data_IF_927388798984
#
_entry.id   IF_927388798984
#
_cell.length_a   1.000
_cell.length_b   1.000
_cell.length_c   1.000
_cell.angle_alpha   90.00
_cell.angle_beta   90.00
_cell.angle_gamma   90.00
#
_symmetry.space_group_name_H-M   'P 1'
#
loop_
_entity.id
_entity.type
_entity.pdbx_description
1 polymer ?
#
# COMPACT_ATOMS: atom_id res chain seq x y z
N UNK A 1 -27.35 23.45 -4.41
CA UNK A 1 -27.57 25.00 -4.35
C UNK A 1 -28.03 25.21 -2.83
N UNK A 2 -28.38 24.56 -2.00
CA UNK A 2 -28.47 25.19 -0.61
C UNK A 2 -27.32 25.04 0.14
N UNK A 3 -26.15 24.05 -0.27
CA UNK A 3 -24.81 23.70 0.23
C UNK A 3 -24.04 24.76 0.16
N UNK A 4 -23.73 25.36 -1.16
CA UNK A 4 -23.02 26.82 -1.68
C UNK A 4 -23.73 27.92 -1.07
N UNK A 5 -24.69 28.54 -0.70
CA UNK A 5 -25.26 29.77 0.09
C UNK A 5 -24.54 29.85 1.23
N UNK A 6 -24.52 28.44 2.35
CA UNK A 6 -23.66 28.66 3.50
C UNK A 6 -22.35 29.34 3.27
N UNK A 7 -21.39 28.84 1.96
CA UNK A 7 -19.80 28.85 2.45
C UNK A 7 -20.34 31.22 1.80
N UNK A 8 -20.49 31.27 1.36
CA UNK A 8 -20.79 32.81 0.92
C UNK A 8 -21.75 33.25 2.17
N UNK A 9 -21.72 32.86 3.33
CA UNK A 9 -22.85 33.85 3.98
C UNK A 9 -21.98 33.78 5.62
N UNK A 10 -20.57 32.97 5.72
CA UNK A 10 -19.82 32.86 6.99
C UNK A 10 -19.78 34.49 7.32
N UNK A 11 -19.89 35.41 8.50
CA UNK A 11 -19.70 36.45 8.94
C UNK A 11 -18.35 36.23 9.93
N UNK A 12 -17.20 37.09 9.08
CA UNK A 12 -15.86 36.79 9.85
C UNK A 12 -14.85 36.61 8.52
N UNK A 13 -15.06 36.32 7.24
CA UNK A 13 -14.07 36.18 6.16
C UNK A 13 -13.67 37.31 5.20
N UNK A 14 -12.52 37.52 5.76
CA UNK A 14 -12.09 38.79 4.98
C UNK A 14 -11.89 38.28 3.30
N UNK A 15 -12.75 38.52 2.42
CA UNK A 15 -12.66 38.19 1.00
C UNK A 15 -11.64 38.37 0.47
N UNK A 16 -10.76 39.88 0.51
CA UNK A 16 -10.17 40.98 -0.14
C UNK A 16 -8.39 40.11 -0.27
N UNK A 17 -8.17 39.37 0.47
CA UNK A 17 -6.92 38.92 0.58
C UNK A 17 -6.46 37.78 0.07
N UNK A 18 -7.97 36.92 0.12
CA UNK A 18 -8.10 35.13 -0.86
C UNK A 18 -7.84 35.12 -1.73
N UNK A 19 -6.62 34.61 -2.05
CA UNK A 19 -5.78 34.21 -3.77
C UNK A 19 -6.78 32.73 -4.02
N UNK A 20 -8.06 32.80 -4.78
CA UNK A 20 -8.29 31.72 -5.53
C UNK A 20 -7.60 31.26 -6.76
N UNK A 21 -6.93 30.20 -6.92
CA UNK A 21 -5.93 29.92 -7.97
C UNK A 21 -6.17 29.55 -9.23
N UNK A 22 -5.54 30.37 -10.10
CA UNK A 22 -5.69 30.96 -11.24
C UNK A 22 -6.01 29.92 -12.43
N UNK A 23 -6.48 28.75 -12.48
CA UNK A 23 -6.01 27.54 -13.18
C UNK A 23 -7.93 27.25 -12.95
N UNK A 24 -8.87 27.92 -12.27
CA UNK A 24 -10.03 26.84 -12.17
C UNK A 24 -11.29 28.36 -13.09
N UNK A 25 -10.28 29.67 -13.36
CA UNK A 25 -11.40 30.75 -14.26
C UNK A 25 -11.12 30.81 -15.68
N UNK A 26 -10.91 30.77 -16.44
CA UNK A 26 -10.19 29.92 -18.17
C UNK A 26 -10.53 31.55 -18.41
N UNK A 27 -10.87 32.75 -18.25
CA UNK A 27 -11.55 34.17 -18.45
C UNK A 27 -11.37 35.40 -17.49
N UNK A 28 -11.16 34.95 -16.31
CA UNK A 28 -10.76 36.26 -14.66
C UNK A 28 -11.66 37.13 -14.15
N UNK A 29 -12.90 37.09 -15.21
CA UNK A 29 -13.94 38.24 -14.86
C UNK A 29 -15.23 38.24 -14.39
N UNK A 30 -15.66 38.45 -13.16
CA UNK A 30 -17.02 38.33 -12.44
C UNK A 30 -17.83 39.41 -12.95
N UNK A 31 -18.67 39.18 -13.78
CA UNK A 31 -19.42 40.37 -14.16
C UNK A 31 -20.62 40.71 -12.52
N UNK A 32 -21.15 39.62 -11.98
CA UNK A 32 -22.07 39.75 -11.15
C UNK A 32 -22.68 38.27 -10.20
N UNK A 33 -23.19 38.60 -8.97
CA UNK A 33 -22.95 37.52 -7.97
C UNK A 33 -23.36 36.02 -8.59
N UNK A 34 -24.45 35.74 -9.59
CA UNK A 34 -24.67 34.77 -10.28
C UNK A 34 -24.52 34.02 -11.11
N UNK A 35 -23.14 34.47 -11.81
CA UNK A 35 -22.51 34.03 -12.59
C UNK A 35 -21.56 32.86 -12.24
N UNK A 36 -22.34 31.47 -12.96
CA UNK A 36 -22.02 30.20 -12.61
C UNK A 36 -20.68 29.67 -13.74
N UNK A 37 -19.52 28.45 -13.28
CA UNK A 37 -18.66 28.04 -14.33
C UNK A 37 -19.45 27.77 -15.67
N UNK A 38 -19.10 28.33 -17.19
CA UNK A 38 -19.27 27.21 -18.24
C UNK A 38 -19.57 26.29 -18.29
N UNK A 39 -20.12 25.15 -17.78
CA UNK A 39 -19.88 23.46 -18.40
C UNK A 39 -20.16 23.65 -19.50
N UNK A 40 -18.65 23.44 -20.60
CA UNK A 40 -18.68 23.34 -22.22
C UNK A 40 -18.97 21.59 -21.76
N UNK A 41 -20.12 21.34 -23.23
CA UNK A 41 -20.64 20.17 -24.08
C UNK A 41 -19.91 20.03 -25.00
N UNK A 42 -18.48 19.33 -25.18
CA UNK A 42 -18.28 19.55 -26.56
C UNK A 42 -19.03 18.70 -27.60
N UNK A 43 -19.25 19.40 -28.94
CA UNK A 43 -20.20 19.22 -30.14
C UNK A 43 -19.90 17.44 -30.09
N UNK A 44 -18.85 16.69 -30.00
CA UNK A 44 -18.73 15.41 -30.05
C UNK A 44 -19.28 14.27 -28.84
N UNK A 45 -19.63 15.26 -27.46
CA UNK A 45 -20.17 14.42 -27.14
C UNK A 45 -22.28 14.87 -27.10
N UNK A 46 -22.49 16.00 -27.71
CA UNK A 46 -24.10 16.33 -28.16
C UNK A 46 -24.63 15.14 -29.00
N UNK A 47 -23.34 15.12 -30.32
CA UNK A 47 -23.52 14.05 -31.35
C UNK A 47 -23.60 12.67 -30.58
N UNK A 48 -22.92 12.25 -29.79
CA UNK A 48 -22.90 11.15 -28.99
C UNK A 48 -24.09 10.69 -28.48
N UNK A 49 -24.70 11.91 -27.43
CA UNK A 49 -25.82 11.86 -26.88
C UNK A 49 -27.24 11.75 -28.37
N UNK A 50 -27.23 12.43 -29.06
CA UNK A 50 -27.90 12.21 -30.57
C UNK A 50 -28.52 11.26 -30.82
N UNK A 51 -27.42 10.29 -30.95
CA UNK A 51 -27.48 8.86 -31.75
C UNK A 51 -27.27 7.57 -30.73
N UNK A 52 -27.43 7.66 -29.04
CA UNK A 52 -27.81 6.99 -28.03
C UNK A 52 -29.31 7.06 -28.15
N UNK A 53 -30.12 8.68 -28.17
CA UNK A 53 -31.25 8.55 -28.10
C UNK A 53 -32.46 7.75 -28.89
N UNK A 54 -31.43 8.01 -30.51
CA UNK A 54 -32.24 7.50 -31.89
C UNK A 54 -32.33 5.53 -31.71
N UNK A 55 -31.05 5.35 -31.25
CA UNK A 55 -30.44 4.27 -30.75
C UNK A 55 -32.12 3.22 -30.25
N UNK A 56 -31.87 4.14 -29.17
CA UNK A 56 -32.74 3.60 -27.79
C UNK A 56 -34.26 3.57 -28.20
N UNK A 57 -34.48 4.58 -28.88
CA UNK A 57 -36.00 5.05 -29.26
C UNK A 57 -36.73 3.81 -30.57
N UNK A 58 -35.44 3.74 -31.62
CA UNK A 58 -35.97 2.43 -32.41
C UNK A 58 -35.86 1.04 -31.70
N UNK A 59 -34.75 0.65 -30.78
CA UNK A 59 -35.02 -0.17 -29.69
C UNK A 59 -36.27 -0.71 -29.16
N UNK A 60 -36.87 0.66 -28.57
CA UNK A 60 -37.77 0.76 -27.95
C UNK A 60 -39.18 -0.22 -28.84
N UNK A 61 -39.30 0.88 -29.74
CA UNK A 61 -40.35 0.58 -31.11
C UNK A 61 -40.64 -0.63 -31.58
N UNK A 62 -39.22 -1.24 -31.66
CA UNK A 62 -39.15 -2.96 -32.64
C UNK A 62 -39.45 -3.71 -31.33
N UNK A 63 -39.04 -3.63 -30.18
CA UNK A 63 -39.03 -4.45 -28.87
C UNK A 63 -40.48 -5.00 -28.70
N UNK A 64 -40.89 -6.43 -28.54
CA UNK A 64 -42.29 -6.88 -28.19
C UNK A 64 -42.18 -7.19 -26.90
N UNK A 65 -41.22 -7.84 -26.15
CA UNK A 65 -41.03 -7.86 -24.72
C UNK A 65 -41.27 -6.72 -23.78
N UNK A 66 -42.31 -6.76 -23.04
CA UNK A 66 -42.88 -5.60 -21.85
C UNK A 66 -42.13 -5.57 -21.08
N UNK A 67 -40.86 -6.35 -20.40
CA UNK A 67 -39.91 -6.08 -19.88
C UNK A 67 -38.56 -5.47 -20.18
N UNK A 68 -38.38 -6.16 -21.71
CA UNK A 68 -37.43 -5.19 -21.78
C UNK A 68 -37.91 -3.85 -22.65
N UNK A 69 -38.97 -3.04 -22.86
CA UNK A 69 -39.56 -2.15 -22.92
C UNK A 69 -39.40 -1.28 -21.84
N UNK A 70 -39.64 -1.80 -20.82
CA UNK A 70 -39.87 -0.80 -19.52
C UNK A 70 -38.48 -0.36 -19.52
N UNK A 71 -37.42 -1.24 -19.11
CA UNK A 71 -35.87 -1.01 -19.10
C UNK A 71 -36.02 0.11 -20.12
N UNK A 72 -35.77 0.08 -21.23
CA UNK A 72 -35.66 0.94 -22.59
C UNK A 72 -36.41 2.36 -22.29
N UNK A 73 -37.63 2.34 -21.91
CA UNK A 73 -38.34 3.73 -21.49
C UNK A 73 -37.19 4.19 -20.33
N UNK A 74 -36.71 3.90 -19.40
CA UNK A 74 -36.18 4.16 -18.15
C UNK A 74 -35.10 4.42 -18.61
N UNK A 75 -34.28 4.34 -19.88
CA UNK A 75 -32.72 4.41 -20.64
C UNK A 75 -33.45 5.83 -21.21
N UNK A 76 -34.47 5.74 -22.29
CA UNK A 76 -34.97 6.78 -23.08
C UNK A 76 -35.64 8.02 -22.03
N UNK A 77 -35.80 7.78 -21.16
CA UNK A 77 -36.30 9.21 -20.36
C UNK A 77 -34.71 9.63 -19.73
N UNK A 78 -33.84 9.06 -19.11
CA UNK A 78 -32.83 9.43 -18.94
C UNK A 78 -32.13 10.20 -19.98
N UNK A 79 -31.93 9.37 -21.37
CA UNK A 79 -30.97 9.99 -22.44
C UNK A 79 -31.82 11.28 -22.88
N UNK A 80 -33.14 11.68 -23.06
CA UNK A 80 -34.10 12.99 -22.88
C UNK A 80 -34.03 13.98 -22.18
N UNK A 81 -33.43 13.88 -20.94
CA UNK A 81 -33.35 14.71 -19.78
C UNK A 81 -32.11 15.14 -20.77
N UNK A 82 -30.81 14.28 -20.70
CA UNK A 82 -29.65 14.80 -20.78
C UNK A 82 -29.15 15.18 -22.08
N UNK A 83 -30.43 14.79 -23.33
CA UNK A 83 -30.23 15.83 -24.59
C UNK A 83 -30.83 17.21 -24.28
N UNK A 84 -31.80 17.16 -23.66
CA UNK A 84 -32.38 18.18 -23.35
C UNK A 84 -31.61 19.94 -22.79
N UNK A 85 -30.72 19.02 -21.30
CA UNK A 85 -29.86 19.90 -20.58
C UNK A 85 -29.04 20.31 -21.63
N UNK A 86 -28.11 19.74 -22.60
CA UNK A 86 -27.28 19.57 -23.53
C UNK A 86 -27.78 20.92 -24.18
N UNK A 87 -28.92 20.60 -25.20
CA UNK A 87 -29.41 21.81 -26.26
C UNK A 87 -29.94 22.94 -25.39
N UNK A 88 -29.99 23.26 -24.51
CA UNK A 88 -30.16 24.21 -23.42
C UNK A 88 -28.96 25.35 -23.81
N UNK A 89 -27.76 24.39 -23.25
CA UNK A 89 -26.68 24.75 -23.23
C UNK A 89 -25.66 25.32 -24.62
N UNK A 90 -26.33 24.29 -25.41
CA UNK A 90 -26.09 24.83 -26.88
C UNK A 90 -26.38 26.36 -27.63
N UNK A 91 -27.80 26.33 -27.28
CA UNK A 91 -28.87 27.31 -27.71
C UNK A 91 -28.44 28.69 -26.95
N UNK A 92 -27.41 28.31 -25.41
CA UNK A 92 -27.04 29.73 -25.23
C UNK A 92 -26.38 29.87 -26.17
N UNK A 93 -26.35 30.71 -27.50
CA UNK A 93 -25.10 31.46 -28.06
C UNK A 93 -23.52 31.66 -27.37
N UNK A 94 -22.68 30.54 -27.15
CA UNK A 94 -21.33 30.73 -27.17
C UNK A 94 -20.72 30.14 -27.90
N UNK A 95 -19.38 30.79 -28.71
CA UNK A 95 -19.09 30.07 -30.03
C UNK A 95 -18.10 30.16 -29.36
N UNK A 96 -17.86 28.81 -29.58
CA UNK A 96 -15.72 28.12 -29.59
C UNK A 96 -14.87 28.93 -30.69
N UNK A 97 -13.94 29.47 -30.42
CA UNK A 97 -12.77 29.89 -30.69
C UNK A 97 -11.89 28.73 -31.14
N UNK A 98 -11.93 28.34 -32.73
CA UNK A 98 -11.04 27.36 -33.04
C UNK A 98 -9.17 27.19 -32.80
N UNK A 99 -8.85 25.71 -31.89
CA UNK A 99 -7.49 25.33 -31.21
C UNK A 99 -6.78 25.23 -32.73
N UNK A 100 -5.60 25.91 -32.54
CA UNK A 100 -4.64 25.28 -33.56
C UNK A 100 -4.20 23.65 -33.21
N UNK A 101 -4.22 23.13 -34.63
CA UNK A 101 -3.57 21.58 -34.38
C UNK A 101 -2.43 21.66 -34.02
N UNK A 102 -1.60 20.88 -33.25
CA UNK A 102 -0.55 20.59 -32.80
C UNK A 102 0.21 19.41 -33.92
N UNK A 103 0.95 19.30 -33.89
CA UNK A 103 1.85 18.18 -35.15
C UNK A 103 2.00 17.18 -34.43
N UNK A 104 1.95 16.07 -34.81
CA UNK A 104 1.76 14.94 -33.59
C UNK A 104 3.37 14.47 -33.94
N UNK A 105 4.30 14.05 -32.83
CA UNK A 105 5.70 13.14 -33.33
C UNK A 105 5.07 11.99 -33.61
N UNK A 106 5.44 11.51 -34.46
CA UNK A 106 5.32 10.35 -34.61
C UNK A 106 6.98 9.41 -33.32
N UNK A 107 6.38 8.45 -32.62
CA UNK A 107 7.96 7.73 -32.29
C UNK A 107 7.47 6.63 -33.10
N UNK A 108 8.76 6.05 -33.14
CA UNK A 108 9.21 4.67 -34.22
C UNK A 108 8.79 3.71 -33.15
N UNK A 109 8.12 2.42 -33.63
CA UNK A 109 7.86 1.45 -32.88
C UNK A 109 9.29 0.94 -32.31
N UNK A 110 9.22 0.71 -30.92
CA UNK A 110 10.30 -0.65 -29.71
C UNK A 110 10.46 -1.71 -30.58
N UNK A 111 11.62 -1.82 -31.38
CA UNK A 111 11.69 -3.16 -31.56
C UNK A 111 11.83 -4.16 -29.98
N UNK A 112 11.05 -5.57 -30.42
CA UNK A 112 10.79 -6.68 -29.06
C UNK A 112 12.18 -7.38 -29.50
N UNK A 113 12.71 -7.37 -28.38
CA UNK A 113 14.11 -8.35 -28.38
C UNK A 113 13.64 -9.88 -28.02
N UNK A 114 14.05 -10.70 -28.89
CA UNK A 114 14.00 -12.50 -28.60
C UNK A 114 14.24 -12.87 -27.74
N UNK A 115 13.91 -13.41 -26.52
CA UNK A 115 14.34 -14.31 -25.98
C UNK A 115 15.27 -15.49 -26.51
N UNK A 116 16.38 -15.89 -26.44
CA UNK A 116 17.04 -16.93 -26.83
C UNK A 116 16.74 -18.28 -26.14
N UNK A 117 16.12 -18.89 -25.91
CA UNK A 117 16.13 -20.21 -25.18
C UNK A 117 17.52 -21.22 -25.67
N UNK A 118 18.58 -20.91 -24.45
CA UNK A 118 19.83 -21.60 -24.31
C UNK A 118 19.27 -23.35 -24.05
N UNK A 119 19.08 -24.19 -24.84
CA UNK A 119 18.96 -25.83 -24.30
C UNK A 119 20.81 -26.10 -23.83
N UNK A 120 20.44 -26.27 -22.62
CA UNK A 120 21.96 -27.48 -22.02
C UNK A 120 21.73 -28.18 -22.12
N UNK A 121 22.45 -29.91 -22.59
CA UNK A 121 22.26 -30.95 -23.17
C UNK A 121 22.38 -31.81 -21.44
N UNK A 122 21.55 -32.81 -21.10
CA UNK A 122 21.60 -33.85 -20.20
C UNK A 122 22.35 -34.70 -21.01
N UNK A 123 22.97 -35.22 -20.02
CA UNK A 123 24.27 -36.56 -19.94
C UNK A 123 24.00 -36.58 -18.76
N UNK A 124 23.72 -38.11 -18.47
CA UNK A 124 23.30 -39.36 -17.73
C UNK A 124 24.35 -39.49 -16.80
N UNK A 125 24.29 -40.45 -16.42
CA UNK A 125 23.45 -41.20 -15.51
C UNK A 125 22.86 -41.33 -13.74
N UNK A 126 22.40 -42.45 -13.98
CA UNK A 126 21.70 -43.01 -12.65
C UNK A 126 22.43 -43.78 -11.97
N UNK A 127 22.90 -43.58 -10.22
CA UNK A 127 23.35 -44.50 -9.27
C UNK A 127 21.75 -45.60 -9.07
N UNK A 128 21.76 -46.61 -9.75
CA UNK A 128 20.95 -47.47 -9.32
C UNK A 128 22.01 -48.43 -8.31
N UNK A 129 20.91 -48.55 -7.17
CA UNK A 129 21.38 -49.67 -5.65
C UNK A 129 22.06 -50.83 -6.54
N UNK A 130 22.95 -51.10 -5.87
CA UNK A 130 23.34 -53.19 -5.69
C UNK A 130 22.80 -53.33 -4.77
N UNK A 131 21.93 -54.33 -5.38
CA UNK A 131 21.85 -55.62 -5.03
C UNK A 131 22.46 -56.22 -4.11
N UNK A 132 22.05 -57.20 -2.66
CA UNK A 132 23.23 -57.84 -2.47
C UNK A 132 23.85 -59.27 -3.15
N UNK A 133 24.88 -59.47 -3.39
CA UNK A 133 25.28 -60.30 -4.31
C UNK A 133 25.84 -61.31 -2.89
N UNK A 134 25.20 -62.85 -2.46
CA UNK A 134 25.52 -64.08 -2.08
C UNK A 134 26.44 -64.85 -2.99
N UNK A 135 27.68 -64.56 -2.68
CA UNK A 135 28.59 -65.46 -2.70
C UNK A 135 29.68 -65.94 -1.62
N UNK A 136 29.96 -67.36 -1.02
CA UNK A 136 29.64 -68.37 -2.08
C UNK A 136 30.31 -69.75 -0.50
N UNK A 137 30.08 -70.87 -1.15
CA UNK A 137 30.99 -71.69 -1.17
C UNK A 137 31.02 -72.55 0.51
N UNK A 138 30.38 -73.97 0.10
CA UNK A 138 30.96 -75.52 0.26
C UNK A 138 31.09 -75.37 1.70
N UNK A 139 30.94 -76.10 2.45
CA UNK A 139 30.80 -77.60 4.01
C UNK A 139 31.38 -78.43 2.93
N UNK A 140 32.55 -78.90 2.56
CA UNK A 140 32.74 -80.47 3.00
C UNK A 140 32.36 -81.36 4.60
N UNK A 141 31.97 -82.17 4.53
CA UNK A 141 31.81 -83.05 5.79
C UNK A 141 33.55 -82.77 5.99
N UNK A 142 33.78 -83.69 7.49
CA UNK A 142 34.07 -84.30 8.00
C UNK A 142 34.43 -84.12 9.74
N UNK A 143 34.03 -85.35 10.27
CA UNK A 143 34.85 -85.60 11.90
C UNK A 143 35.28 -84.37 12.59
N UNK A 144 34.50 -84.79 14.06
CA UNK A 144 34.95 -84.97 15.48
C UNK A 144 36.19 -84.46 16.23
N UNK A 145 36.49 -83.49 16.46
CA UNK A 145 37.04 -83.55 17.54
C UNK A 145 37.35 -82.31 18.32
N UNK A 146 38.03 -82.28 20.42
CA UNK A 146 37.56 -81.48 21.05
C UNK A 146 37.98 -80.00 21.14
N UNK A 147 37.56 -79.65 21.88
CA UNK A 147 38.06 -78.30 21.50
C UNK A 147 39.61 -77.77 22.76
N UNK A 148 40.09 -76.98 21.77
CA UNK A 148 40.96 -76.52 22.20
C UNK A 148 41.13 -74.76 22.82
N UNK A 149 41.45 -74.56 23.89
CA UNK A 149 41.16 -73.52 24.93
C UNK A 149 42.14 -71.89 24.18
N UNK A 150 43.26 -72.22 23.38
CA UNK A 150 44.12 -71.30 22.69
C UNK A 150 43.72 -70.77 21.81
N UNK A 151 43.23 -71.32 20.82
CA UNK A 151 42.44 -70.49 19.01
C UNK A 151 41.53 -69.38 19.70
N UNK A 152 40.54 -70.04 20.43
CA UNK A 152 39.48 -69.12 21.19
C UNK A 152 40.16 -67.74 21.57
N UNK A 153 40.76 -67.15 21.86
CA UNK A 153 41.44 -66.15 23.03
C UNK A 153 41.92 -65.62 21.95
N UNK A 154 43.20 -66.24 20.76
CA UNK A 154 43.62 -65.13 19.69
C UNK A 154 42.44 -64.45 18.98
N UNK A 155 41.54 -64.99 18.13
CA UNK A 155 40.12 -64.60 17.67
C UNK A 155 39.66 -63.29 18.47
N UNK A 156 39.12 -64.06 19.55
CA UNK A 156 38.78 -63.03 21.08
C UNK A 156 39.86 -61.25 21.02
N UNK A 157 41.03 -61.68 21.35
CA UNK A 157 42.30 -61.00 21.29
C UNK A 157 41.77 -59.95 19.82
N UNK A 158 42.27 -60.69 18.68
CA UNK A 158 42.15 -59.70 17.49
C UNK A 158 40.75 -58.97 17.34
N UNK A 159 39.75 -59.60 18.12
CA UNK A 159 38.67 -58.88 18.10
C UNK A 159 37.62 -57.31 18.88
N UNK A 160 39.19 -58.01 19.92
CA UNK A 160 38.95 -56.73 21.03
C UNK A 160 40.47 -55.75 20.08
N UNK A 161 40.75 -55.98 19.53
CA UNK A 161 41.99 -54.99 18.96
C UNK A 161 41.29 -54.34 17.61
N UNK A 162 40.72 -55.04 16.73
CA UNK A 162 39.32 -54.44 16.06
C UNK A 162 38.46 -53.32 16.16
N UNK A 163 37.85 -53.95 17.81
CA UNK A 163 36.92 -52.68 18.51
C UNK A 163 37.68 -51.58 18.96
N UNK A 164 38.73 -51.73 19.47
CA UNK A 164 39.84 -50.69 20.06
C UNK A 164 40.00 -49.74 19.04
N UNK A 165 40.19 -50.62 17.60
CA UNK A 165 40.65 -49.59 16.19
C UNK A 165 39.07 -49.31 15.83
N UNK A 166 37.93 -49.33 16.09
CA UNK A 166 36.87 -48.67 15.75
C UNK A 166 36.35 -47.70 16.92
N UNK A 167 36.73 -48.00 18.24
CA UNK A 167 36.55 -46.83 19.28
C UNK A 167 36.97 -45.65 18.96
N UNK A 168 38.37 -45.90 18.64
CA UNK A 168 39.69 -44.29 18.13
C UNK A 168 38.73 -43.64 17.22
N UNK A 169 38.37 -44.39 16.27
CA UNK A 169 37.75 -44.35 14.73
C UNK A 169 36.48 -43.21 15.19
N UNK A 170 35.56 -43.82 16.10
CA UNK A 170 34.47 -43.05 16.80
C UNK A 170 34.75 -41.92 17.16
N UNK A 171 35.65 -42.13 18.55
CA UNK A 171 36.48 -40.62 18.97
C UNK A 171 36.46 -39.71 18.35
N UNK A 172 37.62 -40.41 17.22
CA UNK A 172 37.97 -38.97 16.43
C UNK A 172 36.62 -38.30 15.22
N UNK A 173 35.93 -38.82 15.04
CA UNK A 173 34.61 -38.55 14.41
C UNK A 173 33.89 -37.65 15.26
N UNK A 174 33.67 -38.04 16.73
CA UNK A 174 32.96 -37.32 17.43
C UNK A 174 33.73 -36.12 17.79
N UNK A 175 34.79 -36.10 17.89
CA UNK A 175 35.91 -34.54 18.33
C UNK A 175 35.50 -33.82 17.04
N UNK A 176 35.61 -34.15 15.77
CA UNK A 176 35.76 -33.35 14.63
C UNK A 176 33.63 -32.77 14.44
N UNK A 177 32.66 -33.64 15.00
CA UNK A 177 31.32 -33.29 15.37
C UNK A 177 31.55 -32.04 15.69
N UNK A 178 31.96 -32.65 17.36
CA UNK A 178 31.92 -31.57 18.13
C UNK A 178 32.68 -29.65 17.81
N UNK A 179 33.75 -29.92 17.32
CA UNK A 179 34.45 -28.69 16.35
C UNK A 179 33.39 -28.36 15.64
N UNK A 180 32.51 -29.02 14.57
CA UNK A 180 31.93 -27.98 13.87
C UNK A 180 30.58 -28.03 14.13
N UNK A 181 29.81 -28.53 15.52
CA UNK A 181 28.50 -27.84 16.09
C UNK A 181 29.08 -26.23 16.59
N UNK A 182 30.75 -26.17 17.14
CA UNK A 182 30.95 -25.16 17.76
C UNK A 182 31.23 -23.74 16.67
N UNK A 183 31.53 -24.25 15.41
CA UNK A 183 31.42 -23.18 14.07
C UNK A 183 30.12 -22.67 13.73
N UNK A 184 29.07 -24.17 13.91
CA UNK A 184 27.28 -23.82 13.81
C UNK A 184 27.14 -22.76 14.72
N UNK A 185 27.02 -22.67 15.43
CA UNK A 185 27.00 -22.61 17.26
C UNK A 185 27.60 -20.49 16.69
N UNK A 186 28.69 -20.62 16.48
CA UNK A 186 29.25 -19.49 16.12
C UNK A 186 28.19 -18.31 15.35
N UNK A 187 28.04 -19.00 13.85
CA UNK A 187 27.36 -18.40 12.81
C UNK A 187 26.01 -18.18 13.42
N UNK A 188 25.48 -18.45 14.00
CA UNK A 188 23.59 -18.56 14.30
C UNK A 188 24.00 -17.58 15.73
N UNK A 189 25.00 -17.59 16.76
CA UNK A 189 24.92 -16.47 17.19
C UNK A 189 25.40 -14.95 16.38
N UNK A 190 25.93 -14.94 15.43
CA UNK A 190 26.17 -13.57 14.72
C UNK A 190 25.25 -13.79 13.82
N UNK A 191 24.24 -14.52 13.16
CA UNK A 191 22.44 -14.25 12.32
C UNK A 191 21.76 -13.57 13.61
N UNK A 192 21.83 -14.27 14.40
CA UNK A 192 20.69 -13.57 15.42
C UNK A 192 20.78 -12.34 16.06
N UNK A 193 22.28 -11.92 16.00
CA UNK A 193 22.37 -10.43 16.30
C UNK A 193 22.24 -9.76 15.16
N UNK A 194 22.60 -10.22 14.40
CA UNK A 194 22.01 -8.97 12.79
C UNK A 194 20.61 -9.46 12.63
N UNK A 195 19.72 -10.16 12.96
CA UNK A 195 18.12 -10.19 12.87
C UNK A 195 17.66 -9.16 12.79
N UNK A 196 16.68 -8.55 12.10
CA UNK A 196 15.91 -7.55 12.48
C UNK A 196 14.92 -7.86 13.47
N UNK A 197 15.28 -7.83 14.54
CA UNK A 197 14.08 -7.79 16.10
C UNK A 197 14.29 -6.75 16.44
N UNK A 198 13.42 -6.00 17.46
CA UNK A 198 13.43 -5.17 18.50
C UNK A 198 14.39 -4.90 19.43
N UNK A 199 14.80 -6.12 19.95
CA UNK A 199 15.94 -6.35 20.97
C UNK A 199 17.55 -6.17 20.16
N UNK A 200 17.54 -6.16 18.68
CA UNK A 200 18.86 -5.84 18.19
C UNK A 200 18.81 -4.61 17.49
N UNK A 201 18.11 -3.92 17.40
CA UNK A 201 18.03 -2.58 16.82
C UNK A 201 17.74 -1.93 17.78
N UNK A 202 16.92 -1.92 18.85
CA UNK A 202 17.33 -0.83 19.91
C UNK A 202 18.85 -0.99 20.63
N UNK A 203 19.64 -1.87 20.60
CA UNK A 203 21.24 -1.44 21.13
C UNK A 203 21.62 -0.61 19.99
N UNK A 204 20.94 -0.06 18.41
CA UNK A 204 21.81 0.66 17.52
C UNK A 204 20.75 1.98 17.12
N UNK A 205 20.20 2.64 18.11
CA UNK A 205 19.95 3.94 18.61
C UNK A 205 19.91 4.31 17.16
N UNK A 206 20.93 5.22 16.25
CA UNK A 206 21.16 5.95 14.89
C UNK A 206 20.18 4.87 13.95
N UNK A 207 20.61 3.63 13.66
CA UNK A 207 20.00 2.79 12.67
C UNK A 207 18.55 2.42 12.96
N UNK A 208 18.25 2.11 14.49
CA UNK A 208 16.55 2.39 14.84
C UNK A 208 16.15 3.55 14.19
N UNK A 209 16.51 4.62 14.68
CA UNK A 209 15.92 5.90 14.47
C UNK A 209 16.38 6.63 12.81
N UNK A 210 17.13 5.80 12.28
CA UNK A 210 16.69 5.71 10.36
C UNK A 210 15.74 4.56 10.00
N UNK A 211 15.16 3.76 10.99
CA UNK A 211 14.10 2.73 10.08
C UNK A 211 12.72 3.29 10.59
N UNK A 212 12.63 3.50 11.64
CA UNK A 212 11.30 4.18 11.90
C UNK A 212 11.05 5.56 12.37
N UNK A 213 12.00 6.14 12.12
CA UNK A 213 11.77 7.63 12.30
C UNK A 213 11.56 8.48 13.62
N UNK A 214 11.59 7.08 14.86
CA UNK A 214 11.31 7.63 16.61
C UNK A 214 13.02 7.36 17.13
N UNK A 215 13.32 7.90 17.87
CA UNK A 215 14.00 7.16 19.30
C UNK A 215 13.54 5.92 19.83
N UNK A 216 13.99 5.19 20.38
CA UNK A 216 13.87 3.90 21.25
C UNK A 216 12.84 4.52 22.33
N UNK A 217 13.16 5.03 23.10
CA UNK A 217 12.12 5.30 23.97
C UNK A 217 11.03 6.15 23.48
N UNK A 218 10.88 7.01 22.64
CA UNK A 218 9.91 7.89 21.96
C UNK A 218 8.62 6.31 21.44
N UNK A 219 9.34 5.36 20.47
CA UNK A 219 9.26 4.32 20.30
C UNK A 219 8.16 3.23 21.32
N UNK A 220 8.86 2.84 22.41
CA UNK A 220 8.63 2.22 23.66
C UNK A 220 7.15 2.99 23.95
N UNK A 221 7.39 4.38 24.34
CA UNK A 221 6.38 5.42 24.57
C UNK A 221 4.62 5.05 23.58
N UNK A 222 5.07 4.90 22.52
CA UNK A 222 4.10 4.91 21.61
C UNK A 222 3.41 3.54 21.75
N UNK A 223 4.16 2.51 21.82
CA UNK A 223 3.86 0.66 21.94
C UNK A 223 3.37 0.68 23.68
N UNK A 224 3.93 1.28 24.22
CA UNK A 224 2.86 1.08 25.56
C UNK A 224 1.38 2.15 25.98
N UNK A 225 1.05 3.53 24.52
CA UNK A 225 0.04 3.51 24.56
C UNK A 225 -1.03 2.69 24.33
N UNK A 226 -0.27 2.21 23.08
CA UNK A 226 -1.10 0.94 22.68
C UNK A 226 -1.60 -0.31 23.13
N UNK A 227 -0.77 -0.96 24.02
CA UNK A 227 -0.14 -1.93 24.74
C UNK A 227 -1.75 -2.34 25.65
N UNK A 228 -2.60 -1.48 26.02
CA UNK A 228 -3.53 -1.86 26.92
C UNK A 228 -4.44 -2.50 25.88
N UNK A 229 -4.48 -2.01 24.14
CA UNK A 229 -5.53 -2.52 23.25
C UNK A 229 -5.04 -3.11 22.53
N UNK A 230 -4.13 -4.34 22.65
CA UNK A 230 -3.81 -5.19 21.97
C UNK A 230 -4.50 -6.81 22.11
N UNK A 231 -5.41 -6.78 23.16
CA UNK A 231 -6.28 -7.71 23.02
C UNK A 231 -7.60 -7.69 21.73
N UNK A 232 -7.54 -6.08 21.29
CA UNK A 232 -8.47 -5.91 19.95
C UNK A 232 -7.55 -6.72 18.47
N UNK A 233 -6.52 -6.30 18.82
CA UNK A 233 -5.61 -7.13 17.72
C UNK A 233 -5.46 -8.24 17.16
N UNK A 234 -5.66 -8.84 18.64
CA UNK A 234 -6.11 -10.67 18.01
C UNK A 234 -6.83 -10.95 17.79
N UNK A 235 -7.81 -10.28 17.68
CA UNK A 235 -9.25 -10.65 16.81
C UNK A 235 -8.99 -10.44 15.27
N UNK A 236 -8.02 -9.90 14.53
CA UNK A 236 -7.32 -9.71 13.40
C UNK A 236 -7.17 -11.05 12.74
N UNK A 237 -7.03 -12.05 13.39
CA UNK A 237 -5.90 -13.71 12.94
C UNK A 237 -4.88 -13.50 12.85
N UNK A 238 -4.11 -12.53 13.77
CA UNK A 238 -2.55 -12.07 13.96
C UNK A 238 -1.66 -13.43 14.30
N UNK A 239 -0.67 -13.09 12.65
CA UNK A 239 0.62 -14.37 13.54
C UNK A 239 1.25 -13.58 14.38
N UNK A 240 1.51 -14.96 15.21
CA UNK A 240 2.15 -15.22 16.57
C UNK A 240 3.82 -14.57 16.71
N UNK A 241 4.26 -14.87 15.09
CA UNK A 241 5.64 -15.12 14.78
C UNK A 241 6.65 -14.49 15.51
N UNK A 242 6.49 -13.20 15.15
CA UNK A 242 7.43 -12.50 16.21
C UNK A 242 7.07 -11.69 17.62
N UNK A 243 7.83 -11.44 18.31
CA UNK A 243 7.00 -10.01 19.46
C UNK A 243 6.16 -8.62 18.65
N UNK A 244 5.43 -8.51 19.66
CA UNK A 244 4.69 -7.54 19.08
C UNK A 244 5.85 -5.65 18.48
N UNK A 245 6.88 -5.22 19.26
CA UNK A 245 7.72 -4.65 19.55
C UNK A 245 8.52 -4.86 17.91
N UNK A 246 8.69 -5.65 17.59
CA UNK A 246 9.08 -6.13 15.80
C UNK A 246 8.18 -6.30 15.38
N UNK A 247 6.90 -6.96 15.58
CA UNK A 247 5.96 -6.25 13.88
C UNK A 247 5.77 -4.55 13.88
N UNK A 248 5.91 -4.18 15.12
CA UNK A 248 5.13 -2.91 15.11
C UNK A 248 6.26 -1.63 14.57
N UNK A 249 7.72 -2.44 14.93
CA UNK A 249 8.72 -1.87 14.57
C UNK A 249 8.98 -1.84 12.62
N UNK A 250 8.61 -3.20 12.36
CA UNK A 250 8.52 -3.57 11.19
C UNK A 250 7.80 -2.80 10.34
N UNK A 251 6.24 -2.53 10.67
CA UNK A 251 5.47 -1.65 10.08
C UNK A 251 5.72 -0.39 9.97
N UNK A 252 5.75 0.25 11.13
CA UNK A 252 6.58 1.52 10.93
C UNK A 252 7.72 1.73 10.00
N UNK A 253 8.81 0.34 9.94
CA UNK A 253 10.10 1.22 9.00
C UNK A 253 9.25 1.02 7.51
N UNK A 254 8.03 0.12 7.19
CA UNK A 254 7.11 0.04 5.41
C UNK A 254 6.79 1.43 5.76
N UNK A 255 6.12 2.05 6.60
CA UNK A 255 5.46 3.39 6.38
C UNK A 255 6.20 4.41 6.55
N UNK A 256 7.46 4.37 6.86
CA UNK A 256 8.62 5.34 6.93
C UNK A 256 9.03 5.74 5.61
N UNK A 257 9.79 4.22 4.98
CA UNK A 257 10.33 3.75 3.72
C UNK A 257 9.69 3.97 2.08
N UNK A 258 8.31 3.66 2.37
CA UNK A 258 7.69 3.34 1.34
C UNK A 258 7.79 2.39 0.75
N UNK A 259 8.29 1.11 1.57
CA UNK A 259 8.80 -0.35 1.35
C UNK A 259 7.53 -1.09 0.66
N UNK A 260 7.92 -2.16 0.17
CA UNK A 260 6.59 -2.68 -0.17
C UNK A 260 6.97 -4.27 0.63
N UNK A 261 5.57 -5.18 0.60
CA UNK A 261 5.72 -6.53 1.69
C UNK A 261 6.45 -7.12 1.47
N UNK A 262 6.84 -7.42 0.53
CA UNK A 262 7.69 -8.22 0.00
C UNK A 262 8.99 -8.32 0.15
N UNK A 263 9.85 -6.84 -0.09
CA UNK A 263 11.10 -7.10 0.39
C UNK A 263 11.32 -6.76 2.08
N UNK A 264 9.77 -5.93 2.95
CA UNK A 264 10.39 -6.45 3.94
C UNK A 264 10.08 -7.88 5.03
N UNK A 265 9.31 -8.71 4.05
CA UNK A 265 9.39 -9.89 4.59
C UNK A 265 10.78 -10.86 3.97
N UNK A 266 11.46 -10.15 3.08
CA UNK A 266 12.67 -10.79 3.24
C UNK A 266 13.60 -10.16 4.28
N UNK A 267 13.56 -8.96 4.67
CA UNK A 267 14.76 -8.37 5.45
C UNK A 267 13.95 -9.18 6.96
N UNK A 268 13.12 -9.57 7.07
CA UNK A 268 12.59 -10.49 8.55
C UNK A 268 12.76 -11.85 8.35
N UNK A 269 12.64 -12.37 6.93
CA UNK A 269 12.87 -14.28 6.84
C UNK A 269 11.08 -14.26 7.13
N UNK A 270 9.97 -14.00 6.47
CA UNK A 270 9.29 -14.16 6.76
C UNK A 270 8.38 -14.52 5.41
N UNK A 271 6.88 -14.75 5.12
CA UNK A 271 5.95 -14.85 3.95
C UNK A 271 5.79 -13.62 3.67
N UNK A 272 5.80 -13.60 2.33
CA UNK A 272 4.98 -11.92 1.62
C UNK A 272 3.48 -11.90 2.59
N UNK A 273 3.19 -13.23 1.92
CA UNK A 273 1.27 -13.16 3.13
C UNK A 273 1.54 -12.79 4.27
N UNK A 274 1.81 -13.09 5.32
CA UNK A 274 2.40 -12.86 6.23
C UNK A 274 2.76 -11.58 6.62
N UNK A 275 3.70 -11.15 6.32
CA UNK A 275 4.15 -9.76 6.13
C UNK A 275 2.85 -8.80 5.73
N UNK A 276 2.22 -9.06 4.62
CA UNK A 276 1.15 -8.24 4.21
C UNK A 276 -0.01 -7.98 5.60
N UNK A 277 -0.28 -9.71 6.29
CA UNK A 277 -1.13 -9.60 7.34
C UNK A 277 -0.39 -8.40 8.36
N UNK A 278 0.68 -8.92 8.80
CA UNK A 278 1.31 -8.21 10.13
C UNK A 278 1.21 -6.58 9.79
N UNK A 279 1.73 -6.31 8.84
CA UNK A 279 1.36 -4.78 8.08
C UNK A 279 0.05 -3.84 8.00
N UNK A 280 -0.80 -4.86 7.49
CA UNK A 280 -2.49 -4.29 7.23
C UNK A 280 -2.94 -4.19 8.61
N UNK A 281 -2.60 -5.61 9.56
CA UNK A 281 -3.28 -5.52 10.73
C UNK A 281 -2.75 -4.29 11.92
N UNK A 282 -1.61 -3.91 11.52
CA UNK A 282 -0.82 -2.94 12.50
C UNK A 282 -1.77 -1.65 12.12
N UNK A 283 -1.52 -1.48 10.59
CA UNK A 283 -2.18 0.07 10.24
C UNK A 283 -3.31 0.31 10.73
N UNK A 284 -4.62 -0.95 10.75
CA UNK A 284 -5.58 -1.13 10.83
C UNK A 284 -6.11 -0.62 12.46
N UNK A 285 -5.57 -1.49 12.70
CA UNK A 285 -5.17 -1.09 14.69
C UNK A 285 -4.71 -0.13 15.28
N UNK A 286 -3.43 0.68 14.60
CA UNK A 286 -3.15 1.90 14.79
C UNK A 286 -4.27 2.76 14.80
N UNK A 287 -4.78 3.17 13.46
CA UNK A 287 -6.20 3.93 13.04
C UNK A 287 -7.25 3.61 13.45
N UNK A 288 -7.45 2.33 14.23
CA UNK A 288 -8.65 2.26 14.89
C UNK A 288 -8.22 3.15 16.41
N UNK A 289 -7.34 2.84 17.14
CA UNK A 289 -6.63 3.45 18.16
C UNK A 289 -6.72 5.01 18.20
N UNK A 290 -5.97 5.07 17.07
CA UNK A 290 -5.44 6.80 17.20
C UNK A 290 -6.62 7.68 16.75
N UNK A 291 -7.65 7.37 15.58
CA UNK A 291 -8.86 7.91 15.62
C UNK A 291 -10.06 8.57 16.27
N UNK A 292 -9.68 7.69 17.51
CA UNK A 292 -10.21 8.09 18.95
C UNK A 292 -9.74 8.83 19.26
N UNK A 293 -8.57 9.59 19.05
CA UNK A 293 -7.62 10.86 19.94
C UNK A 293 -8.29 12.38 19.24
N UNK A 294 -9.11 13.06 19.56
CA UNK A 294 -9.48 14.08 18.39
C UNK A 294 -7.25 15.01 18.59
N UNK A 295 -6.56 14.69 17.37
CA UNK A 295 -5.71 15.60 16.97
C UNK A 295 -5.93 17.44 16.97
N UNK A 296 -7.19 17.84 16.74
CA UNK A 296 -7.57 19.69 17.34
C UNK A 296 -6.58 19.79 18.10
N UNK A 297 -5.85 20.82 17.60
CA UNK A 297 -4.59 21.18 18.50
C UNK A 297 -5.29 22.52 20.02
N UNK A 298 -4.68 22.65 20.75
CA UNK A 298 -5.71 23.33 21.83
C UNK A 298 -4.94 25.10 21.12
N UNK A 299 -5.88 25.74 21.61
CA UNK A 299 -6.17 27.24 21.12
C UNK A 299 -4.50 27.50 21.76
N UNK A 300 -3.97 28.44 20.65
CA UNK A 300 -2.47 28.80 20.60
C UNK A 300 -1.34 28.02 20.72
N UNK A 301 -1.56 26.13 20.97
CA UNK A 301 -0.27 25.83 20.42
C UNK A 301 0.19 25.96 19.15
N UNK A 302 -0.58 26.38 17.77
CA UNK A 302 -0.19 26.15 16.70
C UNK A 302 0.53 27.54 16.41
N UNK A 303 0.26 28.87 17.09
CA UNK A 303 0.86 30.01 16.90
C UNK A 303 2.47 29.76 17.58
N UNK A 304 2.20 29.07 18.91
CA UNK A 304 3.48 28.57 19.70
C UNK A 304 4.65 28.02 19.29
N UNK A 305 3.88 27.23 17.74
CA UNK A 305 5.02 26.10 17.20
C UNK A 305 4.86 26.79 15.91
N UNK A 306 4.50 27.74 15.11
CA UNK A 306 4.78 28.48 14.71
C UNK A 306 5.80 28.98 13.77
N UNK A 307 6.63 28.30 12.48
CA UNK A 307 7.60 28.52 11.70
C UNK A 307 8.17 29.85 11.81
N UNK A 308 9.48 30.32 12.07
CA UNK A 308 9.47 31.81 11.58
C UNK A 308 9.30 32.19 10.09
N UNK A 309 9.45 31.60 9.61
CA UNK A 309 9.58 31.37 7.75
C UNK A 309 7.42 31.93 7.65
N UNK A 310 6.86 31.54 8.15
CA UNK A 310 5.33 31.88 8.06
C UNK A 310 5.13 33.05 8.76
N UNK A 311 5.56 33.47 9.88
CA UNK A 311 5.26 34.87 10.14
C UNK A 311 6.22 36.10 9.54
N UNK A 312 7.30 35.31 9.37
CA UNK A 312 7.81 36.57 8.09
C UNK A 312 7.23 36.98 6.42
N UNK A 313 6.29 35.92 5.94
CA UNK A 313 5.62 36.01 4.95
C UNK A 313 4.37 36.44 4.84
N UNK A 314 4.02 36.92 6.16
CA UNK A 314 2.65 37.13 6.88
C UNK A 314 1.68 36.15 6.84
N UNK A 315 1.95 34.94 6.89
CA UNK A 315 1.12 33.92 7.24
C UNK A 315 1.65 33.02 8.89
N UNK A 316 1.14 34.30 9.41
CA UNK A 316 1.59 33.66 10.96
C UNK A 316 0.32 33.41 11.95
N UNK A 317 -0.85 33.29 11.05
CA UNK A 317 -1.90 32.90 11.69
C UNK A 317 -2.41 31.63 10.92
N UNK A 318 -1.56 31.21 10.18
CA UNK A 318 -2.06 30.10 9.69
C UNK A 318 -2.04 29.07 10.09
N UNK A 319 -3.24 28.27 10.49
CA UNK A 319 -3.68 27.27 11.22
C UNK A 319 -3.68 25.69 10.51
N UNK A 320 -4.11 25.96 8.90
CA UNK A 320 -4.47 24.86 8.36
C UNK A 320 -3.39 24.95 6.81
N UNK A 321 -3.00 24.11 6.63
CA UNK A 321 -2.36 23.93 5.05
C UNK A 321 -3.04 22.47 4.19
N UNK A 322 -4.40 22.69 3.33
CA UNK A 322 -5.08 21.72 3.82
C UNK A 322 -4.24 20.74 2.19
N UNK A 323 -4.47 19.78 1.40
CA UNK A 323 -4.37 19.75 0.06
C UNK A 323 -5.32 18.39 -0.46
N UNK A 324 -5.79 18.48 -1.57
CA UNK A 324 -6.68 17.37 -1.61
C UNK A 324 -5.79 15.92 -2.92
N UNK A 325 -5.72 15.49 -1.74
CA UNK A 325 -3.87 14.33 -2.21
C UNK A 325 -5.07 12.95 -2.88
N UNK A 326 -4.39 12.80 -4.30
CA UNK A 326 -4.87 11.85 -5.59
C UNK A 326 -4.13 10.38 -5.12
N UNK A 327 -4.51 9.40 -4.51
CA UNK A 327 -3.74 8.38 -5.00
C UNK A 327 -4.32 7.40 -6.23
N UNK A 328 -3.76 6.99 -6.74
CA UNK A 328 -3.51 5.60 -7.95
C UNK A 328 -4.59 4.08 -7.57
N UNK A 329 -5.44 4.03 -8.07
CA UNK A 329 -6.14 2.79 -7.67
C UNK A 329 -6.17 2.25 -8.82
N UNK A 330 -6.48 0.46 -8.59
CA UNK A 330 -6.95 -0.02 -9.81
C UNK A 330 -8.43 -0.04 -10.23
N UNK A 331 -8.25 -0.01 -11.46
CA UNK A 331 -8.73 0.04 -12.67
C UNK A 331 -10.13 -1.14 -12.08
N UNK A 332 -11.41 -0.78 -11.57
CA UNK A 332 -12.26 -1.28 -11.47
C UNK A 332 -13.43 -1.70 -12.80
N UNK A 333 -13.25 -3.01 -12.58
CA UNK A 333 -14.23 -4.20 -13.82
C UNK A 333 -15.45 -3.28 -14.21
N UNK A 334 -15.61 -2.89 -13.06
CA UNK A 334 -17.41 -2.17 -13.51
C UNK A 334 -17.30 -0.91 -13.65
N UNK A 335 -17.49 -0.52 -14.79
CA UNK A 335 -18.02 0.86 -15.89
C UNK A 335 -18.71 2.42 -15.38
N UNK A 336 -19.53 2.02 -14.11
CA UNK A 336 -19.97 3.36 -13.21
C UNK A 336 -18.78 3.33 -12.65
N UNK A 337 -18.43 2.58 -11.87
CA UNK A 337 -17.90 2.38 -10.55
C UNK A 337 -16.26 3.17 -10.98
N UNK A 338 -16.07 2.96 -12.26
CA UNK A 338 -14.42 3.50 -12.90
C UNK A 338 -15.04 4.67 -13.36
N UNK A 339 -16.15 4.91 -13.85
CA UNK A 339 -16.16 6.74 -14.07
C UNK A 339 -16.38 7.26 -12.47
N UNK A 340 -16.46 7.16 -11.43
CA UNK A 340 -16.71 7.91 -10.52
C UNK A 340 -15.54 7.92 -9.88
N UNK A 341 -14.29 6.78 -10.16
CA UNK A 341 -12.99 6.92 -9.71
C UNK A 341 -12.16 7.47 -10.53
N UNK A 342 -12.80 7.92 -11.83
CA UNK A 342 -11.48 8.80 -12.43
C UNK A 342 -11.54 9.84 -12.42
N UNK A 343 -10.65 10.58 -12.28
CA UNK A 343 -9.81 11.94 -11.89
C UNK A 343 -9.46 12.33 -13.84
N UNK A 344 -10.51 13.19 -13.76
CA UNK A 344 -10.18 14.45 -14.89
C UNK A 344 -8.57 15.00 -15.07
N UNK A 345 -8.37 15.02 -13.67
CA UNK A 345 -6.86 16.05 -13.49
C UNK A 345 -5.35 14.87 -13.75
N UNK A 346 -5.89 13.50 -13.20
CA UNK A 346 -5.00 12.32 -13.41
C UNK A 346 -4.93 11.98 -14.41
N UNK A 347 -5.94 11.70 -14.97
CA UNK A 347 -6.64 11.22 -16.28
C UNK A 347 -6.29 9.65 -15.86
N UNK A 348 -6.38 9.13 -14.63
CA UNK A 348 -6.34 7.90 -14.08
C UNK A 348 -7.94 7.50 -13.04
N UNK A 349 -8.08 6.07 -12.92
CA UNK A 349 -8.86 5.76 -11.81
C UNK A 349 -8.15 6.31 -10.72
N UNK A 350 -8.66 7.29 -9.48
CA UNK A 350 -8.26 7.43 -8.06
C UNK A 350 -8.94 7.46 -6.82
N UNK A 351 -8.76 7.45 -6.03
CA UNK A 351 -9.30 7.88 -4.53
C UNK A 351 -8.55 9.02 -4.22
N UNK A 352 -9.61 9.98 -3.93
CA UNK A 352 -9.19 11.45 -3.11
C UNK A 352 -9.16 11.71 -1.92
N UNK A 353 -8.75 12.14 -1.22
CA UNK A 353 -8.62 12.51 0.62
C UNK A 353 -7.82 13.88 0.66
N UNK A 354 -8.73 14.74 1.38
CA UNK A 354 -8.61 15.52 2.14
C UNK A 354 -7.15 15.47 3.31
N UNK A 355 -6.20 15.94 3.16
CA UNK A 355 -5.32 16.32 4.25
C UNK A 355 -4.90 17.44 4.31
N UNK A 356 -4.96 17.73 5.97
CA UNK A 356 -4.48 19.02 6.36
C UNK A 356 -3.68 19.02 7.56
N UNK A 357 -2.69 19.25 7.41
CA UNK A 357 -1.53 19.78 8.76
C UNK A 357 -1.31 21.44 8.33
N UNK A 358 -0.84 21.62 10.16
CA UNK A 358 -0.63 22.77 10.51
C UNK A 358 1.05 22.92 10.06
N UNK A 359 1.57 24.23 9.94
CA UNK A 359 2.33 25.05 9.14
C UNK A 359 3.97 24.44 9.86
N UNK A 360 4.10 23.94 11.12
CA UNK A 360 4.86 23.04 11.42
C UNK A 360 4.98 21.53 10.95
N UNK A 361 4.01 21.13 10.23
CA UNK A 361 4.10 19.52 9.70
C UNK A 361 3.43 18.89 10.38
N UNK A 362 2.34 19.10 11.32
CA UNK A 362 1.99 18.00 12.36
C UNK A 362 0.61 17.91 11.38
N UNK A 363 0.02 16.63 11.19
CA UNK A 363 -1.21 16.12 10.81
C UNK A 363 -2.67 16.47 11.58
N UNK A 364 -3.60 17.40 11.13
CA UNK A 364 -4.44 17.44 11.82
C UNK A 364 -5.71 16.85 11.55
N UNK A 365 -6.05 16.99 9.76
CA UNK A 365 -7.15 16.31 9.39
C UNK A 365 -6.85 15.09 8.53
N UNK A 366 -7.60 13.94 8.20
CA UNK A 366 -7.43 13.38 7.04
C UNK A 366 -8.49 12.51 7.00
N UNK A 367 -8.61 12.95 5.89
CA UNK A 367 -10.81 12.61 5.31
C UNK A 367 -10.45 11.28 5.24
N UNK A 368 -12.14 10.71 4.94
CA UNK A 368 -11.97 9.30 4.22
C UNK A 368 -11.61 9.86 3.21
N UNK A 369 -11.59 8.40 1.89
CA UNK A 369 -11.27 8.54 0.77
C UNK A 369 -12.44 8.21 -0.05
N UNK A 370 -12.45 9.09 -1.14
CA UNK A 370 -13.74 8.89 -1.71
C UNK A 370 -13.13 9.50 -3.68
N UNK A 371 -14.52 8.94 -4.40
CA UNK A 371 -13.86 8.37 -5.64
C UNK A 371 -13.11 9.88 -6.21
N UNK A 372 -12.21 9.45 -7.07
CA UNK A 372 -11.19 11.01 -7.55
C UNK A 372 -12.11 11.80 -8.39
N UNK A 373 -13.33 11.27 -8.75
CA UNK A 373 -13.88 12.57 -9.72
C UNK A 373 -14.59 13.31 -9.08
N UNK A 374 -14.60 13.34 -7.08
CA UNK A 374 -15.06 14.25 -6.47
C UNK A 374 -14.41 15.58 -6.47
N UNK A 375 -14.95 16.78 -6.55
CA UNK A 375 -14.24 18.09 -6.57
C UNK A 375 -13.38 18.27 -4.72
N UNK A 376 -12.46 19.31 -4.99
CA UNK A 376 -11.79 19.95 -4.10
C UNK A 376 -12.89 20.41 -2.89
N UNK A 377 -13.52 21.47 -3.72
CA UNK A 377 -14.82 21.93 -3.03
C UNK A 377 -15.59 21.34 -2.48
N UNK A 378 -16.31 19.89 -2.52
CA UNK A 378 -17.27 19.39 -2.35
C UNK A 378 -16.67 18.66 -1.23
N UNK A 379 -15.39 17.99 -1.49
CA UNK A 379 -14.74 17.09 0.05
C UNK A 379 -14.57 18.25 1.07
N UNK A 380 -14.08 19.49 0.57
CA UNK A 380 -14.09 20.17 1.90
C UNK A 380 -15.31 20.51 2.31
N UNK A 381 -16.02 20.59 1.88
CA UNK A 381 -17.33 20.94 2.71
C UNK A 381 -18.03 19.69 3.52
N UNK A 382 -17.84 18.51 2.91
CA UNK A 382 -18.33 17.16 3.41
C UNK A 382 -17.18 16.84 4.98
N UNK A 383 -15.99 17.66 4.81
CA UNK A 383 -14.84 17.19 5.77
C UNK A 383 -14.90 18.64 7.14
N UNK A 384 -15.99 19.28 6.59
CA UNK A 384 -16.05 20.53 7.94
C UNK A 384 -14.67 20.86 8.28
N UNK A 385 -13.74 21.16 7.56
CA UNK A 385 -12.09 21.98 8.09
C UNK A 385 -12.22 22.85 8.59
N UNK A 386 -13.52 23.62 8.48
CA UNK A 386 -13.18 24.77 9.13
C UNK A 386 -13.90 24.72 10.80
N UNK A 387 -13.98 24.10 11.37
CA UNK A 387 -14.34 23.57 12.94
C UNK A 387 -12.68 23.05 13.51
N UNK A 388 -11.43 23.23 12.80
CA UNK A 388 -10.72 23.11 13.17
C UNK A 388 -9.56 24.47 12.79
N UNK A 389 -10.28 24.88 12.95
CA UNK A 389 -8.82 26.32 12.60
C UNK A 389 -9.95 27.77 13.44
N UNK A 390 -9.24 28.46 13.96
CA UNK A 390 -9.78 29.48 14.60
C UNK A 390 -10.36 30.68 14.27
N UNK A 391 -10.70 31.70 14.54
CA UNK A 391 -11.66 32.56 14.30
C UNK A 391 -10.51 33.97 13.99
N UNK A 392 -10.90 34.01 13.07
CA UNK A 392 -9.74 35.34 12.19
C UNK A 392 -8.49 34.62 12.21
N UNK A 393 -8.41 33.43 12.18
CA UNK A 393 -7.02 32.59 11.33
C UNK A 393 -7.51 31.78 10.12
N UNK A 394 -6.49 32.03 9.35
CA UNK A 394 -5.99 31.47 8.05
C UNK A 394 -6.08 29.74 7.52
N UNK A 395 -7.13 29.23 6.64
CA UNK A 395 -6.32 28.04 5.69
C UNK A 395 -5.55 28.23 4.85
N UNK A 396 -4.36 27.72 4.51
CA UNK A 396 -3.88 27.83 3.43
C UNK A 396 -3.66 26.63 2.50
N UNK A 397 -4.48 26.86 1.17
CA UNK A 397 -4.89 25.95 -0.05
C UNK A 397 -3.77 26.46 -1.33
N UNK A 398 -4.03 24.90 -2.33
CA UNK A 398 -3.11 25.42 -3.43
C UNK A 398 -3.61 26.06 -4.55
#
# INVERSE_FOLDING_TARGET
QILYQRLFRTTGMNFEHGHICGEHWMNGIRKNADSVPEIIVPVTQFTKLKDKLRNYKSRYESSKDESEKLKLQSKLNLFKKKYQAALSILNSNITPNKRPRRKLYKHSPVKKRKTTQNLVPKSSPALTSPTIIQASSSSSTVLSSQPHPERDINELSDLVEQQKKELEKQKSKIKELEFQILKQQGIISYLEKNSFTYKNLAEKPKTFKLLCGLEVDEFNMLMECVRPYLSLFDKLRHPKIFGWETQYLATMTICRHSLNFDFMSFVIGTSATTMQRIGNNWIIFLATVFNRIELKPEHGFLIQKMPKSFIHTGHGNTDLIVDATEFKFQIATNYDVNSLMFSHYKNHSTGKALIGIAPHGMGIVFSHVYPGSISDSEITAITDILKFVETEHEIMTD
#
